data_IF_616555481135
#
_entry.id   IF_616555481135
#
_cell.length_a   1.000
_cell.length_b   1.000
_cell.length_c   1.000
_cell.angle_alpha   90.00
_cell.angle_beta   90.00
_cell.angle_gamma   90.00
#
_symmetry.space_group_name_H-M   'P 1'
#
loop_
_entity.id
_entity.type
_entity.pdbx_description
1 polymer ?
#
# COMPACT_ATOMS: atom_id res chain seq x y z
N UNK A 1 5.09 -14.27 35.65
CA UNK A 1 4.64 -13.79 34.45
C UNK A 1 3.67 -12.65 34.47
N UNK A 2 3.97 -11.78 33.68
CA UNK A 2 2.75 -10.64 33.51
C UNK A 2 2.10 -10.91 32.47
N UNK A 3 1.15 -10.54 32.23
CA UNK A 3 0.32 -10.51 31.41
C UNK A 3 0.60 -10.49 29.75
N UNK A 4 1.52 -9.27 29.83
CA UNK A 4 2.26 -8.81 28.91
C UNK A 4 3.37 -9.82 27.87
N UNK A 5 3.67 -10.53 28.91
CA UNK A 5 5.42 -11.64 28.47
C UNK A 5 4.29 -12.71 27.58
N UNK A 6 3.38 -13.42 28.66
CA UNK A 6 2.24 -14.24 28.02
C UNK A 6 1.70 -13.98 26.27
N UNK A 7 1.20 -12.78 26.42
CA UNK A 7 0.56 -12.25 24.80
C UNK A 7 1.66 -12.34 24.28
N UNK A 8 3.06 -11.18 24.40
CA UNK A 8 4.19 -11.77 23.42
C UNK A 8 4.66 -12.92 22.82
N UNK A 9 4.74 -13.86 24.01
CA UNK A 9 5.21 -15.27 23.64
C UNK A 9 4.29 -16.24 22.98
N UNK A 10 3.09 -15.82 22.87
CA UNK A 10 1.90 -16.04 21.77
C UNK A 10 2.10 -15.92 20.82
N UNK A 11 2.01 -14.27 20.61
CA UNK A 11 2.26 -13.53 19.27
C UNK A 11 3.59 -14.31 18.30
N UNK A 12 4.42 -14.46 19.28
CA UNK A 12 5.72 -14.84 18.89
C UNK A 12 5.70 -16.62 18.33
N UNK A 13 4.92 -17.36 18.71
CA UNK A 13 4.89 -18.94 18.83
C UNK A 13 3.91 -18.65 17.19
N UNK A 14 3.13 -17.47 17.21
CA UNK A 14 1.99 -17.96 15.97
C UNK A 14 2.91 -17.21 14.64
N UNK A 15 4.06 -16.26 14.56
CA UNK A 15 4.41 -15.67 13.99
C UNK A 15 5.75 -16.87 13.44
N UNK A 16 6.18 -17.74 14.72
CA UNK A 16 7.18 -18.57 14.11
C UNK A 16 7.17 -19.60 13.99
N UNK A 17 5.50 -20.04 13.86
CA UNK A 17 5.16 -21.93 13.87
C UNK A 17 5.27 -22.08 11.81
N UNK A 18 5.70 -21.42 10.88
CA UNK A 18 5.35 -21.60 10.09
C UNK A 18 3.84 -22.34 9.66
N UNK A 19 2.71 -21.66 10.47
CA UNK A 19 1.67 -21.98 9.82
C UNK A 19 0.95 -21.52 9.07
N UNK A 20 0.50 -22.04 7.84
CA UNK A 20 0.02 -21.46 6.90
C UNK A 20 -1.58 -20.86 7.15
N UNK A 21 -1.89 -20.46 8.34
CA UNK A 21 -2.80 -19.75 8.81
C UNK A 21 -2.70 -18.37 9.12
N UNK A 22 -1.87 -18.16 9.04
CA UNK A 22 -0.85 -16.37 9.52
C UNK A 22 -0.50 -16.03 7.86
N UNK A 23 -1.25 -15.86 6.85
CA UNK A 23 -0.95 -14.93 5.65
C UNK A 23 -1.54 -13.81 5.99
N UNK A 24 -0.46 -13.01 5.08
CA UNK A 24 -0.40 -11.58 5.22
C UNK A 24 -2.06 -10.95 4.70
N UNK A 25 -2.51 -11.55 4.08
CA UNK A 25 -3.88 -11.57 3.15
C UNK A 25 -4.84 -11.72 4.11
N UNK A 26 -4.99 -12.71 4.84
CA UNK A 26 -6.00 -12.99 5.95
C UNK A 26 -5.88 -12.24 6.75
N UNK A 27 -4.80 -11.42 7.58
CA UNK A 27 -4.33 -10.80 8.39
C UNK A 27 -5.51 -9.40 7.96
N UNK A 28 -4.90 -8.79 7.10
CA UNK A 28 -5.25 -7.69 6.22
C UNK A 28 -6.97 -7.92 6.12
N UNK A 29 -7.55 -9.21 5.60
CA UNK A 29 -9.44 -9.22 5.87
C UNK A 29 -9.74 -9.30 6.50
N UNK A 30 -8.89 -9.56 7.86
CA UNK A 30 -9.35 -9.11 9.34
C UNK A 30 -9.46 -7.85 9.84
N UNK A 31 -8.16 -7.19 9.64
CA UNK A 31 -8.46 -5.69 10.22
C UNK A 31 -9.56 -5.04 9.10
N UNK A 32 -10.07 -5.58 7.78
CA UNK A 32 -10.83 -4.67 6.82
C UNK A 32 -12.01 -5.08 7.56
N UNK A 33 -12.53 -6.22 8.15
CA UNK A 33 -14.15 -6.52 8.27
C UNK A 33 -14.02 -5.91 10.02
N UNK A 34 -13.04 -6.20 10.68
CA UNK A 34 -13.16 -5.42 12.26
C UNK A 34 -13.11 -3.68 11.98
N UNK A 35 -12.87 -2.88 11.29
CA UNK A 35 -12.46 -1.78 10.76
C UNK A 35 -14.04 -1.34 10.46
N UNK A 36 -14.60 -2.15 9.27
CA UNK A 36 -15.73 -1.93 8.51
C UNK A 36 -16.73 -2.10 9.70
N UNK A 37 -16.75 -3.33 10.18
CA UNK A 37 -17.82 -3.35 11.01
C UNK A 37 -17.74 -2.53 12.62
N UNK A 38 -16.68 -1.92 12.99
CA UNK A 38 -16.61 -1.30 13.31
C UNK A 38 -17.08 0.94 13.09
N UNK A 39 -16.95 0.98 12.13
CA UNK A 39 -17.04 1.95 11.41
C UNK A 39 -18.58 1.95 10.85
N UNK A 40 -19.43 0.80 10.96
CA UNK A 40 -20.51 0.43 10.06
C UNK A 40 -21.92 2.04 10.30
N UNK A 41 -21.86 2.28 11.47
CA UNK A 41 -22.49 3.06 11.79
C UNK A 41 -22.64 4.86 11.54
N UNK A 42 -20.79 5.04 11.75
CA UNK A 42 -20.14 6.44 11.00
C UNK A 42 -20.99 6.93 9.56
N UNK A 43 -21.10 7.89 9.68
CA UNK A 43 -21.90 8.48 8.11
C UNK A 43 -20.75 9.26 7.81
N UNK A 44 -19.32 9.41 8.48
CA UNK A 44 -18.71 10.50 7.82
C UNK A 44 -16.98 9.86 8.22
N UNK A 45 -16.25 9.25 7.40
CA UNK A 45 -14.52 8.76 8.04
C UNK A 45 -13.79 9.62 6.63
N UNK A 46 -12.76 9.91 7.26
CA UNK A 46 -11.07 9.95 6.62
C UNK A 46 -10.38 8.44 6.74
N UNK A 47 -10.01 8.58 5.59
CA UNK A 47 -9.44 7.42 5.43
C UNK A 47 -7.78 8.03 4.88
N UNK A 48 -7.13 7.82 5.83
CA UNK A 48 -5.67 8.67 5.76
C UNK A 48 -4.86 7.34 5.46
N UNK A 49 -3.83 7.38 4.47
CA UNK A 49 -3.27 6.70 3.66
C UNK A 49 -1.98 6.87 3.31
N UNK A 50 -0.88 6.57 4.21
CA UNK A 50 0.64 7.04 4.54
C UNK A 50 1.63 5.96 4.23
N UNK A 51 2.79 6.29 3.34
CA UNK A 51 3.58 5.41 2.73
C UNK A 51 4.79 5.87 3.51
N UNK A 52 4.96 3.93 4.43
CA UNK A 52 5.92 4.34 5.54
C UNK A 52 7.13 3.11 4.66
N UNK A 53 8.55 3.05 5.79
CA UNK A 53 9.70 2.18 5.57
C UNK A 53 9.52 0.98 6.68
N UNK A 54 9.66 -0.11 6.69
CA UNK A 54 10.14 -1.09 7.56
C UNK A 54 11.60 -1.76 7.23
N UNK A 55 12.05 -0.67 8.08
CA UNK A 55 13.73 -0.35 8.52
C UNK A 55 14.62 -1.65 8.53
N UNK A 56 15.53 -2.52 7.96
CA UNK A 56 15.49 -4.33 8.32
C UNK A 56 17.22 -3.96 8.12
N UNK A 57 18.28 -2.75 8.45
CA UNK A 57 19.97 -2.40 7.90
C UNK A 57 20.30 -3.77 8.56
N UNK A 58 20.24 -4.61 9.12
CA UNK A 58 21.64 -5.75 9.54
C UNK A 58 20.60 -7.06 9.34
N UNK A 59 19.68 -7.04 8.88
CA UNK A 59 19.07 -8.01 8.09
C UNK A 59 19.65 -8.38 6.35
N UNK A 60 20.49 -9.55 6.33
CA UNK A 60 20.63 -9.89 4.58
C UNK A 60 20.40 -10.91 4.40
N UNK A 61 19.53 -11.78 5.45
CA UNK A 61 19.09 -13.24 4.71
C UNK A 61 17.62 -13.49 4.69
N UNK A 62 16.91 -12.66 5.14
CA UNK A 62 15.39 -12.07 4.77
C UNK A 62 15.13 -11.76 3.07
N UNK A 63 14.03 -12.90 2.76
CA UNK A 63 13.53 -12.99 1.31
C UNK A 63 12.93 -11.52 0.91
N UNK A 64 13.31 -11.40 -0.12
CA UNK A 64 12.62 -10.27 -1.05
C UNK A 64 12.81 -9.13 -0.52
N UNK A 65 14.00 -8.82 0.61
CA UNK A 65 14.24 -7.51 1.54
C UNK A 65 15.23 -6.79 0.26
N UNK A 66 13.90 -5.64 -0.21
CA UNK A 66 13.80 -4.11 -0.74
C UNK A 66 15.22 -3.37 -0.28
N UNK A 67 14.98 -2.22 -0.78
CA UNK A 67 15.75 -0.69 -0.41
C UNK A 67 14.50 0.11 0.13
N UNK A 68 15.02 1.13 0.77
CA UNK A 68 14.45 1.65 1.30
C UNK A 68 15.30 3.03 2.10
N UNK A 69 14.99 4.24 2.35
CA UNK A 69 15.31 5.39 3.13
C UNK A 69 15.64 5.07 4.57
N UNK A 70 16.88 5.15 5.03
CA UNK A 70 17.68 5.40 6.54
C UNK A 70 17.26 6.81 6.87
N UNK A 71 16.65 6.95 8.02
CA UNK A 71 16.64 8.08 8.99
C UNK A 71 17.59 9.23 8.51
N UNK A 72 18.83 9.10 8.29
CA UNK A 72 20.10 9.67 7.74
C UNK A 72 20.18 10.06 6.56
N UNK A 73 19.34 9.41 5.68
CA UNK A 73 18.73 10.17 4.23
C UNK A 73 19.85 8.92 3.75
N UNK A 74 20.64 7.93 3.52
CA UNK A 74 21.40 6.91 3.32
C UNK A 74 19.79 5.66 2.77
N UNK A 75 20.08 4.34 1.84
CA UNK A 75 19.48 3.61 1.92
C UNK A 75 20.15 2.55 2.37
N UNK A 76 19.40 1.72 2.62
CA UNK A 76 19.26 0.03 3.47
C UNK A 76 18.07 -0.58 3.10
N UNK A 77 19.21 -1.59 3.86
CA UNK A 77 17.77 -2.88 3.94
C UNK A 77 16.05 -2.41 4.33
N UNK A 78 15.46 -2.85 3.45
CA UNK A 78 14.19 -2.82 3.83
C UNK A 78 12.53 -3.55 3.02
N UNK A 79 11.51 -3.16 3.96
CA UNK A 79 10.37 -3.22 2.83
C UNK A 79 9.64 -2.02 2.67
N UNK A 80 9.11 -1.68 1.75
CA UNK A 80 7.98 -0.14 1.86
C UNK A 80 6.60 -0.83 2.30
N UNK A 81 5.75 -0.32 3.11
CA UNK A 81 4.35 -0.32 3.29
C UNK A 81 3.36 0.86 3.26
N UNK A 82 2.21 0.33 2.37
CA UNK A 82 1.00 1.37 2.59
C UNK A 82 -0.12 1.06 3.47
N UNK A 83 -0.07 1.78 4.29
CA UNK A 83 -0.93 2.06 5.71
C UNK A 83 -2.50 3.00 5.39
N UNK A 84 -3.54 2.32 5.89
CA UNK A 84 -4.57 3.10 5.53
C UNK A 84 -5.20 2.82 7.32
N UNK A 85 -5.37 4.07 7.64
CA UNK A 85 -6.39 4.31 8.86
C UNK A 85 -7.63 5.06 9.06
N UNK A 86 -8.41 4.95 9.69
CA UNK A 86 -9.76 5.47 9.63
C UNK A 86 -9.68 6.67 10.95
N UNK A 87 -10.29 7.58 10.55
CA UNK A 87 -10.75 8.33 11.64
C UNK A 87 -12.32 8.53 11.30
N UNK A 88 -12.68 8.02 12.77
CA UNK A 88 -14.94 8.25 13.28
C UNK A 88 -14.38 9.94 13.12
N UNK A 89 -15.33 11.07 12.91
CA UNK A 89 -14.75 12.45 13.27
C UNK A 89 -15.76 12.00 14.67
N UNK A 90 -16.93 11.05 14.83
CA UNK A 90 -17.89 11.29 15.78
C UNK A 90 -16.93 11.09 17.30
N UNK A 91 -16.54 9.82 17.08
CA UNK A 91 -15.67 9.67 18.37
C UNK A 91 -14.34 10.06 18.42
N UNK A 92 -13.44 10.69 17.54
CA UNK A 92 -12.04 10.78 17.15
C UNK A 92 -11.37 9.44 17.45
N UNK A 93 -11.92 8.39 16.88
CA UNK A 93 -10.77 7.15 17.27
C UNK A 93 -10.43 6.64 15.82
N UNK A 94 -9.42 6.17 16.27
CA UNK A 94 -8.58 5.89 14.91
C UNK A 94 -8.87 4.48 14.82
N UNK A 95 -8.39 4.16 13.44
CA UNK A 95 -8.84 2.46 13.43
C UNK A 95 -8.27 1.75 12.19
N UNK A 96 -6.72 1.03 12.29
CA UNK A 96 -6.42 0.56 10.99
C UNK A 96 -6.79 -0.31 10.37
N UNK A 97 -7.10 0.00 9.14
CA UNK A 97 -7.87 -0.80 7.97
C UNK A 97 -7.14 -1.57 7.28
N UNK A 98 -5.71 -1.13 6.77
CA UNK A 98 -5.18 -2.26 6.30
C UNK A 98 -4.02 -1.60 6.23
N UNK A 99 -2.88 -3.13 5.87
CA UNK A 99 -1.44 -2.54 5.63
C UNK A 99 -0.71 -3.84 4.85
N UNK A 100 -0.53 -2.89 3.32
CA UNK A 100 0.17 -3.66 2.49
C UNK A 100 1.86 -3.49 2.70
N UNK A 101 1.96 -5.02 2.79
CA UNK A 101 3.76 -5.22 2.58
C UNK A 101 3.90 -5.01 1.23
N UNK A 102 4.92 -4.79 0.55
CA UNK A 102 6.06 -4.73 -0.52
C UNK A 102 7.10 -4.63 -0.62
N UNK A 103 7.87 -4.77 -1.56
CA UNK A 103 9.42 -4.67 -1.71
C UNK A 103 9.41 -4.39 -3.31
N UNK A 104 10.15 -3.25 -3.39
CA UNK A 104 10.94 -3.02 -4.79
C UNK A 104 11.95 -4.00 -5.36
N UNK A 105 12.16 -5.00 -4.89
CA UNK A 105 12.97 -6.32 -5.44
C UNK A 105 12.36 -7.42 -5.86
N UNK A 106 10.58 -7.59 -5.62
CA UNK A 106 10.05 -8.59 -6.27
C UNK A 106 9.86 -8.14 -8.06
N UNK A 107 9.95 -9.30 -7.91
CA UNK A 107 10.03 -9.43 -9.78
C UNK A 107 8.84 -8.96 -10.20
N UNK A 108 7.54 -8.65 -9.95
CA UNK A 108 6.54 -8.45 -10.22
C UNK A 108 6.47 -6.82 -9.74
N UNK A 109 7.35 -5.87 -9.20
CA UNK A 109 7.59 -4.82 -9.04
C UNK A 109 7.71 -3.45 -10.40
N UNK A 110 6.68 -2.89 -10.31
CA UNK A 110 7.48 -2.01 -12.06
C UNK A 110 7.40 -0.70 -11.66
N UNK A 111 8.46 0.05 -11.57
CA UNK A 111 8.31 1.46 -11.54
C UNK A 111 7.91 2.17 -12.76
N UNK A 112 7.51 3.60 -12.20
CA UNK A 112 6.87 4.70 -13.02
C UNK A 112 8.11 4.85 -14.33
N UNK A 113 8.75 4.74 -13.98
CA UNK A 113 10.30 5.11 -15.30
C UNK A 113 10.19 3.93 -16.18
N UNK A 114 10.00 2.33 -15.49
CA UNK A 114 9.45 0.92 -16.53
C UNK A 114 8.28 1.23 -17.24
N UNK A 115 7.67 1.29 -16.50
CA UNK A 115 5.78 1.84 -17.61
C UNK A 115 6.24 2.94 -18.33
N UNK A 116 6.66 4.13 -18.44
CA UNK A 116 6.43 5.22 -19.06
C UNK A 116 7.75 4.76 -20.26
N UNK A 117 8.64 4.01 -20.27
CA UNK A 117 9.11 3.52 -21.16
C UNK A 117 8.90 2.12 -22.22
N UNK A 118 7.89 1.57 -21.55
CA UNK A 118 6.70 0.62 -22.57
C UNK A 118 6.31 1.37 -23.53
N UNK A 119 5.96 3.06 -23.07
CA UNK A 119 4.80 3.24 -24.10
C UNK A 119 5.96 3.96 -25.48
N UNK A 120 7.22 3.38 -25.14
CA UNK A 120 8.11 4.29 -26.15
C UNK A 120 9.12 2.87 -26.89
N UNK A 121 9.26 3.06 -28.67
CA UNK A 121 9.55 1.77 -28.83
C UNK A 121 11.29 1.63 -28.53
N UNK A 122 11.66 0.25 -27.82
CA UNK A 122 13.06 0.22 -28.31
C UNK A 122 14.03 0.48 -28.74
N UNK A 123 15.20 0.84 -27.93
CA UNK A 123 16.26 1.73 -28.56
C UNK A 123 16.90 0.76 -29.31
N UNK A 124 17.42 0.96 -30.99
CA UNK A 124 18.20 0.24 -31.38
C UNK A 124 19.11 -0.40 -30.77
N UNK A 125 20.34 0.16 -29.96
CA UNK A 125 21.07 -0.12 -29.14
C UNK A 125 20.97 -0.33 -27.67
N UNK A 126 20.67 -1.61 -27.09
CA UNK A 126 20.43 -2.14 -25.40
C UNK A 126 21.31 -2.93 -24.62
N UNK A 127 21.98 -2.85 -23.78
CA UNK A 127 21.98 -3.94 -23.27
C UNK A 127 21.07 -5.30 -23.16
N UNK A 128 21.70 -6.70 -23.75
CA UNK A 128 21.09 -7.91 -23.28
C UNK A 128 19.79 -8.33 -22.26
N UNK A 129 20.52 -7.31 -20.64
CA UNK A 129 19.53 -7.40 -19.45
C UNK A 129 18.57 -6.02 -19.44
N UNK A 130 18.78 -5.31 -20.16
CA UNK A 130 17.73 -4.22 -20.18
C UNK A 130 16.82 -4.65 -21.25
N UNK A 131 17.11 -5.72 -22.22
CA UNK A 131 16.21 -6.14 -23.09
C UNK A 131 14.93 -7.02 -22.50
N UNK A 132 16.04 -7.69 -21.72
CA UNK A 132 15.54 -9.31 -20.84
C UNK A 132 14.11 -8.68 -19.98
N UNK A 133 14.48 -7.41 -19.12
CA UNK A 133 13.84 -6.75 -18.08
C UNK A 133 12.50 -5.75 -18.74
N UNK A 134 12.88 -5.40 -20.12
CA UNK A 134 11.95 -4.57 -21.07
C UNK A 134 10.42 -5.54 -21.44
N UNK A 135 11.07 -6.97 -21.78
CA UNK A 135 10.73 -7.49 -22.17
C UNK A 135 9.41 -8.50 -20.96
N UNK A 136 10.19 -8.45 -19.76
CA UNK A 136 9.69 -9.47 -18.71
C UNK A 136 8.36 -7.92 -18.22
N UNK A 137 8.54 -6.65 -18.06
CA UNK A 137 7.73 -5.78 -17.96
C UNK A 137 6.88 -5.84 -19.04
N UNK A 138 6.78 -5.50 -19.91
CA UNK A 138 5.81 -5.44 -21.06
C UNK A 138 5.28 -7.04 -20.59
N UNK A 139 5.20 -8.04 -20.32
CA UNK A 139 4.30 -9.14 -19.61
C UNK A 139 4.12 -9.06 -18.72
N UNK A 140 4.44 -8.40 -18.00
CA UNK A 140 3.64 -8.30 -16.46
C UNK A 140 2.58 -7.18 -16.76
N UNK A 141 2.73 -6.19 -17.80
CA UNK A 141 1.77 -5.14 -18.09
C UNK A 141 0.44 -5.57 -18.51
N UNK A 142 0.68 -7.06 -19.78
CA UNK A 142 -0.11 -7.14 -20.44
C UNK A 142 -0.89 -7.83 -19.65
N UNK A 143 -0.42 -8.91 -18.67
CA UNK A 143 -1.15 -9.73 -17.87
C UNK A 143 -1.57 -9.13 -16.58
N UNK A 144 -1.62 -7.80 -16.61
CA UNK A 144 -1.96 -6.98 -15.05
C UNK A 144 -1.53 -7.55 -14.10
N UNK A 145 -0.69 -8.26 -14.03
CA UNK A 145 0.66 -8.88 -13.24
C UNK A 145 0.92 -8.43 -12.41
N UNK A 146 1.72 -7.05 -12.60
CA UNK A 146 2.97 -6.07 -12.02
C UNK A 146 1.81 -5.32 -10.62
N UNK A 147 3.09 -4.81 -10.19
CA UNK A 147 2.77 -4.25 -8.91
C UNK A 147 3.67 -2.82 -8.73
N UNK A 148 3.03 -1.43 -8.36
CA UNK A 148 3.65 -0.36 -7.92
C UNK A 148 3.06 0.21 -6.68
N UNK A 149 3.63 1.27 -6.03
CA UNK A 149 2.78 2.11 -5.28
C UNK A 149 1.54 2.78 -5.42
N UNK A 150 1.46 3.17 -7.01
CA UNK A 150 -0.01 3.86 -7.46
C UNK A 150 -1.33 2.75 -7.69
N UNK A 151 -0.84 1.48 -8.19
CA UNK A 151 -1.54 0.46 -8.43
C UNK A 151 -1.80 -0.43 -7.20
N UNK A 152 -0.67 -0.32 -6.05
CA UNK A 152 -1.17 -0.29 -4.65
C UNK A 152 -2.17 0.06 -3.97
N UNK A 153 -2.35 1.42 -4.03
CA UNK A 153 -3.02 2.65 -3.73
C UNK A 153 -4.55 2.40 -4.28
N UNK A 154 -4.56 2.37 -5.03
CA UNK A 154 -5.60 2.87 -6.16
C UNK A 154 -6.51 1.15 -5.93
N UNK A 155 -5.77 -0.08 -6.05
CA UNK A 155 -6.80 -1.36 -5.19
C UNK A 155 -6.93 -1.31 -3.74
N UNK A 156 -6.27 -0.65 -2.95
CA UNK A 156 -6.42 -0.25 -1.55
C UNK A 156 -7.83 0.46 -1.29
N UNK A 157 -7.49 1.79 -1.57
CA UNK A 157 -8.64 2.61 -2.15
C UNK A 157 -10.13 2.05 -2.45
N UNK A 158 -10.28 1.83 -3.42
CA UNK A 158 -11.38 0.75 -3.95
C UNK A 158 -11.61 -0.21 -3.36
N UNK A 159 -11.16 -1.30 -2.19
CA UNK A 159 -11.56 -2.32 -1.55
C UNK A 159 -11.69 -1.45 -0.38
N UNK A 160 -11.42 -0.55 -0.19
CA UNK A 160 -12.39 0.15 1.63
C UNK A 160 -13.21 0.89 1.16
N UNK A 161 -13.17 1.77 0.01
CA UNK A 161 -14.31 2.41 -0.39
C UNK A 161 -15.48 1.57 -0.55
N UNK A 162 -15.41 0.71 -1.60
CA UNK A 162 -16.64 -0.26 -1.24
C UNK A 162 -17.08 -0.88 -0.39
N UNK A 163 -16.06 -1.39 0.57
CA UNK A 163 -16.34 -2.14 1.61
C UNK A 163 -17.16 -1.15 2.86
N UNK A 164 -16.90 -0.22 2.88
CA UNK A 164 -17.27 1.34 3.77
C UNK A 164 -18.55 1.21 3.56
N UNK A 165 -18.83 1.66 2.33
CA UNK A 165 -20.04 2.16 1.44
C UNK A 165 -21.23 0.89 1.13
N UNK A 166 -20.79 -0.28 1.38
CA UNK A 166 -21.82 -1.60 1.35
C UNK A 166 -22.02 -1.36 2.77
N UNK A 167 -21.87 -1.00 4.13
CA UNK A 167 -22.39 -0.76 5.35
C UNK A 167 -23.31 0.52 5.81
N UNK A 168 -23.59 1.31 4.83
CA UNK A 168 -24.22 2.65 4.79
C UNK A 168 -24.58 3.27 3.65
N UNK A 169 -25.66 3.03 3.26
CA UNK A 169 -26.27 4.21 1.88
C UNK A 169 -25.80 5.91 2.20
N UNK A 170 -25.01 6.31 1.54
CA UNK A 170 -24.41 7.17 2.08
C UNK A 170 -23.87 8.15 2.41
N UNK A 171 -22.65 7.27 3.00
CA UNK A 171 -21.23 7.12 3.62
C UNK A 171 -20.34 8.29 3.15
N UNK A 172 -20.66 9.40 3.93
CA UNK A 172 -19.06 10.08 3.06
C UNK A 172 -17.71 10.11 3.44
N UNK A 173 -17.30 9.73 2.34
CA UNK A 173 -15.73 8.90 2.47
C UNK A 173 -14.49 10.46 2.19
N UNK A 174 -13.69 10.52 2.41
CA UNK A 174 -12.75 11.79 2.45
C UNK A 174 -11.34 11.14 2.52
N UNK A 175 -10.70 10.69 1.28
CA UNK A 175 -9.21 10.14 0.85
C UNK A 175 -8.32 11.78 1.53
N UNK A 176 -7.53 11.14 2.49
CA UNK A 176 -6.15 11.86 3.27
C UNK A 176 -4.67 11.34 2.64
N UNK A 177 -4.36 12.18 1.56
CA UNK A 177 -3.01 11.27 1.02
C UNK A 177 -1.80 12.52 0.97
N UNK A 178 -0.70 11.60 1.26
CA UNK A 178 0.63 12.73 1.34
C UNK A 178 0.78 13.03 -0.18
N UNK A 179 1.75 13.58 -0.69
CA UNK A 179 2.05 14.77 -1.51
C UNK A 179 2.97 13.52 -2.86
N UNK A 180 3.08 12.33 -1.87
CA UNK A 180 3.82 11.52 -3.47
C UNK A 180 2.17 10.74 -3.56
N UNK A 181 1.50 11.12 -3.51
CA UNK A 181 0.16 10.72 -4.06
C UNK A 181 -0.81 11.75 -5.33
N UNK A 182 0.04 12.82 -5.01
CA UNK A 182 -0.52 14.29 -5.71
C UNK A 182 -0.38 14.45 -7.04
N UNK A 183 -0.13 13.05 -7.88
CA UNK A 183 -1.11 12.33 -9.12
C UNK A 183 -2.07 12.78 -9.75
N UNK A 184 -2.59 13.65 -10.65
CA UNK A 184 -4.08 13.90 -11.14
C UNK A 184 -4.93 12.80 -11.85
N UNK A 185 -4.14 11.89 -12.26
CA UNK A 185 -4.40 10.30 -12.19
C UNK A 185 -5.12 9.57 -11.00
N UNK A 186 -4.35 9.42 -9.92
CA UNK A 186 -5.09 9.24 -8.58
C UNK A 186 -5.92 10.15 -8.03
N UNK A 187 -6.33 11.43 -8.40
CA UNK A 187 -7.31 12.25 -7.71
C UNK A 187 -8.24 11.98 -8.75
N UNK A 188 -8.42 11.67 -9.92
CA UNK A 188 -9.13 11.59 -10.75
C UNK A 188 -10.03 10.36 -10.41
N UNK A 189 -8.91 9.32 -10.68
CA UNK A 189 -9.59 7.95 -9.94
C UNK A 189 -10.83 8.12 -8.47
N UNK A 190 -10.17 9.17 -7.44
CA UNK A 190 -10.78 8.93 -6.31
C UNK A 190 -12.21 9.44 -6.58
N UNK A 191 -12.04 10.66 -7.59
CA UNK A 191 -13.63 11.59 -7.74
C UNK A 191 -14.44 10.91 -8.92
N UNK A 192 -13.70 10.20 -9.86
CA UNK A 192 -14.44 9.32 -10.93
C UNK A 192 -15.25 8.51 -10.53
N UNK A 193 -14.14 7.37 -10.22
CA UNK A 193 -14.48 6.15 -10.23
C UNK A 193 -14.60 5.70 -8.34
N UNK A 194 -14.42 6.23 -7.88
CA UNK A 194 -14.55 6.29 -6.21
C UNK A 194 -16.12 6.86 -5.86
N UNK A 195 -16.17 8.29 -6.50
CA UNK A 195 -17.24 9.55 -6.17
C UNK A 195 -17.10 9.82 -4.53
N UNK A 196 -15.98 9.94 -4.10
CA UNK A 196 -15.24 10.41 -2.59
C UNK A 196 -14.28 11.46 -2.95
N UNK A 197 -14.40 12.08 -1.50
CA UNK A 197 -13.58 13.46 -1.83
C UNK A 197 -11.92 13.11 -1.10
N UNK A 198 -11.45 14.00 -1.36
CA UNK A 198 -10.04 13.70 -1.37
C UNK A 198 -9.25 15.02 -0.55
N UNK A 199 -8.15 15.39 0.08
CA UNK A 199 -7.66 16.16 1.00
C UNK A 199 -5.72 15.58 0.44
N UNK A 200 -5.07 16.35 -0.37
CA UNK A 200 -4.07 16.05 -0.63
C UNK A 200 -2.97 16.77 -0.52
N UNK A 201 -1.89 17.09 0.23
CA UNK A 201 -0.58 17.95 0.42
C UNK A 201 0.32 17.67 -1.29
N UNK A 202 -0.26 19.02 -2.15
CA UNK A 202 0.30 19.28 -3.22
C UNK A 202 1.86 19.46 -2.84
N UNK A 203 2.96 19.17 -4.08
CA UNK A 203 3.87 19.50 -4.25
C UNK A 203 4.68 21.20 -4.69
N UNK A 204 5.05 21.95 -4.31
CA UNK A 204 5.45 23.17 -4.27
C UNK A 204 6.07 23.56 -5.34
N UNK A 205 6.59 22.59 -6.22
CA UNK A 205 7.20 22.11 -7.53
C UNK A 205 6.13 22.51 -8.62
N UNK A 206 4.54 22.51 -8.26
CA UNK A 206 3.54 22.60 -9.12
C UNK A 206 2.75 23.79 -9.02
N UNK A 207 3.14 24.60 -8.20
CA UNK A 207 2.52 26.11 -8.31
C UNK A 207 2.96 27.06 -9.01
#
# INVERSE_FOLDING_TARGET
MSKNEAEYKQISRLLTSGSTTLDKDKINEALREHGITKLAKTNEVFLITDPSDIRKEHSLLTEDLGKVRSLSGGIINGFSTLNTVALDLNDKNLTLLETKVYSNRERCYVTEEELEQQAKPLPDTVSDDYKSRYDEVNNLVLDDAYININKLLQLQLKELSEGLKSTHRGKLLTHVLDREFDSIRTLDFINTELADDFVVRVKTSRI
#
